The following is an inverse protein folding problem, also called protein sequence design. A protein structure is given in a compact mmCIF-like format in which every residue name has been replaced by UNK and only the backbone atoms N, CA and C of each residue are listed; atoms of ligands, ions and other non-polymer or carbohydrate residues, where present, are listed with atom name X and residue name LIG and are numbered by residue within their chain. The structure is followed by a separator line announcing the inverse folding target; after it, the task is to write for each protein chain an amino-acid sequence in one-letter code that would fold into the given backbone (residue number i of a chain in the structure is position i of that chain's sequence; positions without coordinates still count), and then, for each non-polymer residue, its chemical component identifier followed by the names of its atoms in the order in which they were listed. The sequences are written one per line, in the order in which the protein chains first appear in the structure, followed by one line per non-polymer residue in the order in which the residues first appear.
data_IF_005850672415
#
_entry.id   IF_005850672415
#
_cell.length_a   1.000
_cell.length_b   1.000
_cell.length_c   1.000
_cell.angle_alpha   90.00
_cell.angle_beta   90.00
_cell.angle_gamma   90.00
#
_symmetry.space_group_name_H-M   'P 1'
#
loop_
_entity.id
_entity.type
_entity.pdbx_description
1 polymer ?
#
# COMPACT_ATOMS: atom_id res chain seq x y z
N UNK A 1 6.38 -16.05 -1.54
CA UNK A 1 5.07 -15.20 -2.01
C UNK A 1 4.81 -14.01 -3.03
N UNK A 2 3.66 -14.61 -3.66
CA UNK A 2 3.94 -13.23 -4.61
C UNK A 2 3.13 -12.17 -3.98
N UNK A 3 3.23 -11.15 -4.19
CA UNK A 3 2.57 -9.66 -3.87
C UNK A 3 1.32 -9.66 -5.02
N UNK A 4 0.29 -8.61 -4.93
CA UNK A 4 -0.47 -8.31 -6.22
C UNK A 4 0.11 -7.71 -7.08
N UNK A 5 1.71 -6.97 -6.85
CA UNK A 5 2.44 -6.47 -7.75
C UNK A 5 3.16 -7.32 -8.62
N UNK A 6 3.38 -8.40 -8.26
CA UNK A 6 4.12 -9.71 -9.51
C UNK A 6 3.05 -10.61 -10.44
N UNK A 7 1.86 -10.16 -9.53
CA UNK A 7 0.32 -10.91 -10.82
C UNK A 7 0.24 -10.13 -11.41
N UNK A 8 0.16 -8.92 -11.30
CA UNK A 8 0.05 -7.48 -11.73
C UNK A 8 0.84 -7.26 -13.40
N UNK A 9 2.35 -7.82 -12.91
CA UNK A 9 3.77 -7.40 -13.76
C UNK A 9 3.68 -8.42 -14.69
N UNK A 10 2.67 -9.41 -14.77
CA UNK A 10 2.38 -10.78 -15.87
C UNK A 10 1.31 -10.66 -16.55
N UNK A 11 0.43 -9.46 -16.66
CA UNK A 11 -0.19 -9.21 -17.62
C UNK A 11 0.19 -8.25 -18.39
N UNK A 12 -0.21 -8.41 -19.68
CA UNK A 12 0.02 -7.46 -20.93
C UNK A 12 -0.80 -6.60 -21.02
N UNK A 13 0.37 -5.67 -21.24
CA UNK A 13 0.17 -4.61 -21.05
C UNK A 13 -0.03 -3.26 -19.89
N UNK A 14 0.22 -4.48 -19.02
CA UNK A 14 0.54 -3.61 -17.41
C UNK A 14 2.01 -3.88 -17.22
N UNK A 15 2.29 -3.11 -16.81
CA UNK A 15 3.79 -2.64 -16.42
C UNK A 15 4.09 -1.75 -15.11
N UNK A 16 4.96 -2.47 -13.81
CA UNK A 16 5.24 -1.96 -13.05
C UNK A 16 6.50 -1.77 -12.55
N UNK A 17 6.89 -0.60 -12.20
CA UNK A 17 8.05 -0.09 -11.42
C UNK A 17 8.29 -0.06 -10.09
N UNK A 18 9.01 -0.74 -9.44
CA UNK A 18 8.62 -0.97 -8.27
C UNK A 18 10.65 0.10 -7.73
N UNK A 19 10.49 1.21 -6.87
CA UNK A 19 11.87 2.16 -6.75
C UNK A 19 12.70 1.22 -5.91
N UNK A 20 12.60 0.28 -4.75
CA UNK A 20 13.00 -0.28 -3.36
C UNK A 20 12.71 -1.44 -3.60
N UNK A 21 12.76 -1.87 -1.75
CA UNK A 21 12.74 -2.85 -1.05
C UNK A 21 10.84 -2.92 -0.90
N UNK A 22 10.77 -4.11 0.11
CA UNK A 22 9.27 -4.07 0.59
C UNK A 22 8.75 -2.43 1.18
N UNK A 23 7.90 -2.26 0.83
CA UNK A 23 7.15 -0.91 1.03
C UNK A 23 7.76 -0.23 0.18
N UNK A 24 8.63 0.01 -0.66
CA UNK A 24 8.90 0.79 -1.65
C UNK A 24 7.70 1.26 -2.48
N UNK A 25 8.00 2.84 -2.67
CA UNK A 25 6.59 3.40 -3.79
C UNK A 25 6.79 2.12 -5.27
N UNK A 26 5.86 2.13 -5.66
CA UNK A 26 5.28 1.94 -7.23
C UNK A 26 5.17 2.71 -7.84
N UNK A 27 5.60 2.41 -9.36
CA UNK A 27 4.62 2.97 -10.65
C UNK A 27 4.21 2.17 -11.17
N UNK A 28 2.72 2.04 -11.71
CA UNK A 28 1.69 1.55 -12.39
C UNK A 28 1.45 1.92 -13.68
N UNK A 29 1.69 1.40 -14.57
CA UNK A 29 1.22 1.90 -16.41
C UNK A 29 0.49 0.73 -16.99
N UNK A 30 -0.38 1.05 -17.74
CA UNK A 30 -1.35 0.38 -18.08
C UNK A 30 -1.40 0.47 -20.07
N UNK A 31 -0.91 -0.27 -20.99
CA UNK A 31 -0.74 0.54 -22.05
C UNK A 31 0.32 1.91 -22.66
N UNK A 32 1.19 2.35 -21.40
CA UNK A 32 1.85 3.10 -21.84
C UNK A 32 1.09 4.60 -20.79
N UNK A 33 -0.04 4.27 -20.45
CA UNK A 33 -0.78 5.07 -19.26
C UNK A 33 -0.56 4.88 -17.84
N UNK A 34 -0.51 5.96 -17.07
CA UNK A 34 0.16 6.19 -15.76
C UNK A 34 -0.25 7.58 -14.88
N UNK A 35 -0.63 7.40 -13.36
CA UNK A 35 -0.77 8.21 -12.85
C UNK A 35 -2.32 7.85 -12.47
N UNK A 36 -3.05 9.17 -12.50
CA UNK A 36 -4.58 9.07 -12.33
C UNK A 36 -5.03 9.14 -13.43
N UNK A 37 -4.59 8.53 -14.90
CA UNK A 37 -4.85 7.89 -16.17
C UNK A 37 -5.40 6.78 -15.97
N UNK A 38 -5.15 6.18 -15.04
CA UNK A 38 -5.34 4.57 -14.36
C UNK A 38 -6.01 4.31 -13.05
N UNK A 39 -6.95 3.99 -12.83
CA UNK A 39 -7.73 4.17 -11.67
C UNK A 39 -7.70 2.74 -11.07
N UNK A 40 -7.29 2.21 -9.70
CA UNK A 40 -6.72 1.37 -9.18
C UNK A 40 -8.37 0.87 -8.36
N UNK A 41 -8.67 -0.14 -8.15
CA UNK A 41 -10.14 -0.28 -7.32
C UNK A 41 -9.84 -1.50 -6.24
N UNK A 42 -9.75 -1.75 -5.12
CA UNK A 42 -10.48 -2.80 -4.00
C UNK A 42 -11.49 -2.69 -4.26
N UNK A 43 -11.62 -4.10 -4.03
CA UNK A 43 -13.47 -4.68 -4.62
C UNK A 43 -14.66 -3.60 -4.86
N UNK A 44 -14.08 -3.04 -5.83
CA UNK A 44 -14.86 -1.64 -6.11
C UNK A 44 -14.76 -0.31 -5.70
N UNK A 45 -14.13 -0.06 -4.77
CA UNK A 45 -13.87 0.96 -4.12
C UNK A 45 -12.79 1.81 -4.45
N UNK A 46 -12.22 2.82 -5.20
CA UNK A 46 -11.16 3.42 -5.38
C UNK A 46 -9.78 3.05 -3.88
N UNK A 47 -8.71 2.81 -4.90
CA UNK A 47 -7.78 2.61 -3.90
C UNK A 47 -6.98 3.81 -2.97
N UNK A 48 -7.29 5.28 -4.27
CA UNK A 48 -6.80 6.00 -3.23
C UNK A 48 -7.16 6.53 -1.55
N UNK A 49 -8.55 5.76 -1.87
CA UNK A 49 -8.95 6.52 -0.41
C UNK A 49 -8.52 5.30 0.90
N UNK A 50 -6.97 4.19 0.32
CA UNK A 50 -6.88 3.83 1.21
C UNK A 50 -5.80 3.45 1.88
N UNK A 51 -4.69 4.78 1.17
CA UNK A 51 -3.47 5.03 1.82
C UNK A 51 -2.30 4.49 1.56
N UNK A 52 -1.69 4.60 1.89
CA UNK A 52 0.12 3.93 1.75
C UNK A 52 -0.01 2.55 2.61
N UNK A 53 -0.41 2.50 3.98
CA UNK A 53 -0.76 1.34 4.69
C UNK A 53 -1.62 -0.11 4.11
N UNK A 54 -2.13 0.60 2.93
CA UNK A 54 -2.95 -0.48 2.14
C UNK A 54 -2.91 -0.47 0.87
N UNK A 55 -1.45 -0.39 0.07
CA UNK A 55 -1.37 -0.36 -0.78
C UNK A 55 -1.15 -1.45 -1.50
N UNK A 56 -1.10 -2.05 -3.09
CA UNK A 56 -1.04 -3.07 -3.60
C UNK A 56 0.12 -4.06 -3.40
N UNK A 57 1.55 -2.80 -2.93
CA UNK A 57 2.67 -4.24 -2.65
C UNK A 57 2.50 -4.81 -1.42
N UNK A 58 1.48 -4.36 -0.48
CA UNK A 58 1.04 -5.18 0.88
C UNK A 58 0.05 -6.21 1.06
N UNK A 59 -0.50 -6.27 -0.76
CA UNK A 59 -1.61 -7.65 -0.18
C UNK A 59 -0.75 -8.66 -1.17
N UNK A 60 -1.12 -9.83 -0.29
CA UNK A 60 -0.91 -11.16 -0.11
C UNK A 60 -1.47 -11.41 -2.00
N UNK A 61 -0.66 -12.56 -3.02
CA UNK A 61 -1.89 -13.14 -3.39
C UNK A 61 -2.78 -13.63 -2.82
N UNK A 62 -2.56 -14.45 -1.88
CA UNK A 62 -3.85 -15.51 -1.10
C UNK A 62 -5.28 -14.49 -0.60
N UNK A 63 -4.92 -13.33 -0.09
CA UNK A 63 -6.04 -11.98 -0.45
C UNK A 63 -6.63 -12.13 -1.22
N UNK A 64 -6.13 -12.23 -2.58
CA UNK A 64 -6.62 -11.95 -3.92
C UNK A 64 -7.32 -13.12 -4.57
N UNK A 65 -8.64 -13.37 -4.99
CA UNK A 65 -9.53 -13.95 -5.83
C UNK A 65 -8.85 -13.95 -7.12
N UNK A 66 -9.30 -12.83 -7.72
CA UNK A 66 -9.02 -12.42 -9.19
C UNK A 66 -8.39 -10.81 -9.51
N UNK A 67 -7.79 -10.74 -10.29
CA UNK A 67 -7.75 -9.54 -10.48
C UNK A 67 -8.68 -9.33 -12.13
N UNK A 68 -9.37 -7.79 -12.54
CA UNK A 68 -10.10 -7.55 -13.45
C UNK A 68 -9.37 -6.08 -14.12
N UNK A 69 -8.66 -6.50 -15.14
CA UNK A 69 -8.08 -5.75 -16.07
C UNK A 69 -9.20 -4.90 -17.25
N UNK A 70 -9.20 -3.71 -17.13
CA UNK A 70 -10.19 -3.33 -18.06
C UNK A 70 -9.23 -2.24 -19.00
N UNK A 71 -9.17 -2.18 -20.07
CA UNK A 71 -8.51 -1.75 -21.01
C UNK A 71 -9.05 -0.82 -21.70
N UNK A 72 -9.21 0.42 -21.41
CA UNK A 72 -10.06 1.28 -22.41
C UNK A 72 -11.58 1.84 -22.14
N UNK A 73 -12.13 0.62 -22.21
CA UNK A 73 -13.71 0.70 -22.05
C UNK A 73 -13.70 0.39 -20.23
N UNK A 74 -14.28 1.26 -19.78
CA UNK A 74 -14.76 0.95 -18.00
C UNK A 74 -15.95 0.75 -17.78
N UNK A 75 -16.46 -0.52 -16.61
CA UNK A 75 -17.73 -0.15 -16.83
C UNK A 75 -18.21 0.80 -15.74
N UNK A 76 -19.31 1.34 -15.62
CA UNK A 76 -19.88 2.44 -15.51
C UNK A 76 -20.18 2.66 -14.09
N UNK A 77 -19.96 1.49 -13.29
CA UNK A 77 -19.66 1.13 -11.73
C UNK A 77 -18.11 1.88 -11.13
N UNK A 78 -17.14 1.76 -12.45
CA UNK A 78 -15.80 1.86 -12.05
C UNK A 78 -15.44 3.19 -12.63
N UNK A 79 -16.50 3.94 -13.35
CA UNK A 79 -16.02 4.85 -14.17
C UNK A 79 -15.92 6.34 -13.98
N UNK A 80 -15.32 6.64 -12.92
CA UNK A 80 -15.14 7.55 -11.84
C UNK A 80 -13.51 7.96 -12.27
N UNK A 81 -13.38 8.80 -13.55
CA UNK A 81 -12.58 9.40 -14.22
C UNK A 81 -10.86 8.25 -14.21
N UNK A 82 -11.30 7.24 -14.94
CA UNK A 82 -10.53 6.35 -15.68
C UNK A 82 -10.21 6.42 -17.23
N UNK A 83 -9.94 7.40 -17.55
CA UNK A 83 -9.48 7.79 -18.70
C UNK A 83 -8.61 6.56 -19.73
N UNK A 84 -7.36 6.49 -18.87
CA UNK A 84 -6.76 5.19 -19.51
C UNK A 84 -7.01 3.46 -19.14
N UNK A 85 -8.28 3.51 -18.62
CA UNK A 85 -8.67 2.09 -17.79
C UNK A 85 -8.05 1.88 -16.74
N UNK A 86 -8.77 0.70 -15.87
CA UNK A 86 -8.88 0.68 -14.50
C UNK A 86 -8.47 -1.18 -14.53
N UNK A 87 -7.75 -1.23 -13.00
CA UNK A 87 -7.90 -2.36 -12.21
C UNK A 87 -8.72 -2.27 -11.00
N UNK A 88 -9.39 -3.69 -10.84
CA UNK A 88 -10.06 -3.60 -10.08
C UNK A 88 -9.64 -5.23 -9.41
N UNK A 89 -9.05 -5.07 -8.14
CA UNK A 89 -8.46 -6.42 -7.19
C UNK A 89 -10.19 -6.62 -6.25
N UNK A 90 -10.36 -7.83 -6.65
CA UNK A 90 -11.41 -8.39 -5.95
C UNK A 90 -10.86 -9.52 -5.00
N UNK A 91 -11.24 -9.17 -3.70
CA UNK A 91 -10.87 -10.03 -2.98
C UNK A 91 -11.75 -11.42 -2.29
N UNK A 92 -12.79 -11.26 -2.86
CA UNK A 92 -13.81 -12.16 -2.08
C UNK A 92 -14.90 -12.72 -3.75
N UNK A 93 -14.72 -13.78 -3.36
CA UNK A 93 -15.23 -14.74 -5.01
C UNK A 93 -16.17 -15.86 -4.33
N UNK A 94 -15.94 -16.35 -3.48
CA UNK A 94 -16.38 -17.83 -2.96
C UNK A 94 -17.60 -17.74 -1.73
N UNK A 95 -18.65 -18.62 -2.03
CA UNK A 95 -19.86 -18.69 -0.85
C UNK A 95 -19.52 -19.54 -0.08
N UNK A 96 -18.65 -20.50 -0.25
CA UNK A 96 -17.56 -21.42 0.82
C UNK A 96 -17.45 -20.72 1.88
N UNK A 97 -17.14 -21.67 2.66
CA UNK A 97 -16.08 -21.27 4.23
C UNK A 97 -14.57 -21.97 3.94
N UNK A 98 -14.15 -21.49 3.90
CA UNK A 98 -12.63 -21.50 3.85
C UNK A 98 -11.73 -20.79 4.81
N UNK A 99 -10.41 -21.59 5.22
CA UNK A 99 -9.22 -20.67 5.77
C UNK A 99 -7.87 -21.02 5.07
N UNK A 100 -7.30 -19.62 4.41
CA UNK A 100 -5.89 -19.40 3.67
C UNK A 100 -4.73 -18.61 4.70
N UNK A 101 -3.73 -19.23 4.51
CA UNK A 101 -2.72 -18.64 5.47
C UNK A 101 -1.43 -18.69 4.53
N UNK A 102 -0.59 -18.05 4.69
CA UNK A 102 0.92 -17.98 4.15
C UNK A 102 1.68 -16.90 5.46
N UNK A 103 3.12 -17.82 4.89
CA UNK A 103 4.04 -17.43 5.81
C UNK A 103 5.55 -17.26 4.94
N UNK A 104 5.99 -16.21 4.93
CA UNK A 104 7.10 -16.12 3.53
C UNK A 104 8.58 -15.27 4.14
N UNK A 105 9.61 -15.72 4.07
CA UNK A 105 10.83 -15.67 4.71
C UNK A 105 11.80 -15.25 3.20
N UNK A 106 12.33 -13.92 3.57
CA UNK A 106 13.11 -13.45 2.42
C UNK A 106 14.57 -12.63 2.51
N UNK A 107 15.26 -12.75 1.89
CA UNK A 107 16.41 -12.20 1.94
C UNK A 107 16.14 -10.47 2.72
N UNK A 108 16.99 -9.65 3.54
CA UNK A 108 17.30 -8.78 4.24
C UNK A 108 15.98 -8.59 5.08
N UNK A 109 15.94 -9.51 6.09
CA UNK A 109 15.21 -9.62 7.24
C UNK A 109 13.48 -9.86 6.96
N UNK A 110 13.14 -10.36 5.50
CA UNK A 110 11.66 -9.87 5.02
C UNK A 110 10.76 -11.01 5.60
N UNK A 111 10.15 -10.80 5.71
CA UNK A 111 9.28 -11.52 6.60
C UNK A 111 7.33 -11.13 6.20
N UNK A 112 6.39 -12.10 5.75
CA UNK A 112 5.53 -11.36 4.95
C UNK A 112 4.31 -12.54 5.61
N UNK A 113 3.80 -12.65 6.32
CA UNK A 113 2.47 -13.20 6.57
C UNK A 113 1.09 -12.73 6.01
N UNK A 114 0.50 -13.38 6.14
CA UNK A 114 -1.22 -13.13 5.57
C UNK A 114 -2.55 -14.31 6.01
N UNK A 115 -3.13 -13.98 6.51
CA UNK A 115 -4.09 -14.91 6.73
C UNK A 115 -6.00 -14.26 5.97
N UNK A 116 -6.45 -15.16 5.19
CA UNK A 116 -7.79 -14.79 4.60
C UNK A 116 -8.72 -15.82 4.84
N UNK A 117 -9.47 -15.69 5.58
CA UNK A 117 -10.96 -16.31 6.78
C UNK A 117 -12.10 -16.29 6.08
N UNK A 118 -12.66 -16.94 6.05
CA UNK A 118 -14.25 -16.53 5.60
C UNK A 118 -14.98 -17.90 6.28
N UNK A 119 -16.35 -17.44 7.18
CA UNK A 119 -17.41 -18.55 7.63
C UNK A 119 -18.52 -17.95 7.17
N UNK A 120 -19.03 -19.14 6.41
CA UNK A 120 -20.67 -18.97 5.71
C UNK A 120 -21.39 -20.13 6.12
N UNK A 121 -22.40 -19.72 6.97
CA UNK A 121 -23.98 -20.59 7.12
C UNK A 121 -24.78 -20.22 6.33
N UNK A 122 -24.94 -21.78 5.56
CA UNK A 122 -25.52 -22.16 4.01
C UNK A 122 -26.72 -22.06 4.32
N UNK A 123 -27.41 -21.86 5.06
CA UNK A 123 -28.78 -21.79 5.27
C UNK A 123 -29.78 -19.83 5.47
N UNK A 124 -28.81 -19.29 5.84
CA UNK A 124 -29.12 -18.26 6.21
C UNK A 124 -28.48 -17.11 5.65
N UNK A 125 -27.55 -17.60 4.67
CA UNK A 125 -26.51 -16.89 4.06
C UNK A 125 -25.43 -15.78 4.57
N UNK A 126 -25.60 -16.12 6.35
CA UNK A 126 -24.89 -15.36 7.22
C UNK A 126 -23.33 -15.71 7.08
N UNK A 127 -22.46 -14.48 7.19
CA UNK A 127 -21.17 -14.70 6.26
C UNK A 127 -20.17 -13.59 6.72
N UNK A 128 -19.21 -14.31 7.77
CA UNK A 128 -18.04 -13.73 8.44
C UNK A 128 -16.86 -13.94 7.93
N UNK A 129 -16.11 -12.92 7.59
CA UNK A 129 -14.76 -12.79 6.91
C UNK A 129 -13.80 -11.99 7.51
N UNK A 130 -12.37 -12.31 7.29
CA UNK A 130 -11.29 -12.12 8.46
C UNK A 130 -10.27 -11.97 7.39
N UNK A 131 -9.79 -11.08 6.96
CA UNK A 131 -8.36 -10.58 6.28
C UNK A 131 -7.59 -10.09 7.17
N UNK A 132 -5.99 -10.45 7.01
CA UNK A 132 -5.17 -9.94 7.62
C UNK A 132 -3.08 -10.20 7.19
N UNK A 133 -2.64 -9.37 7.21
CA UNK A 133 -0.96 -9.67 6.71
C UNK A 133 -0.40 -8.77 7.92
N UNK A 134 0.73 -8.81 7.92
CA UNK A 134 2.13 -8.61 8.28
C UNK A 134 3.34 -8.64 7.32
N UNK A 135 3.69 -7.12 7.36
CA UNK A 135 5.10 -7.42 6.22
C UNK A 135 5.96 -6.59 7.29
N UNK A 136 7.27 -6.78 7.18
CA UNK A 136 8.72 -6.26 7.65
C UNK A 136 9.64 -6.77 6.89
N UNK A 137 10.47 -5.66 6.23
CA UNK A 137 11.72 -5.74 5.89
C UNK A 137 12.75 -4.97 6.90
N UNK A 138 13.94 -5.01 6.65
CA UNK A 138 15.03 -4.25 7.05
C UNK A 138 15.83 -3.71 6.07
N UNK A 139 15.25 -3.98 4.67
CA UNK A 139 15.44 -3.53 3.61
C UNK A 139 17.09 -3.06 3.75
N UNK A 140 17.77 -3.80 4.09
CA UNK A 140 19.73 -3.43 4.29
C UNK A 140 20.36 -3.53 2.95
N UNK A 141 19.69 -3.70 2.09
CA UNK A 141 20.55 -4.44 0.63
C UNK A 141 21.69 -3.18 0.13
N UNK A 142 22.77 -3.64 -0.45
CA UNK A 142 23.62 -2.52 -0.91
C UNK A 142 23.00 -2.13 -2.08
N UNK A 143 23.18 -0.44 -1.82
CA UNK A 143 23.62 0.43 -3.34
C UNK A 143 24.57 1.19 -3.80
N UNK A 144 24.94 1.37 -4.77
CA UNK A 144 25.99 2.81 -5.39
C UNK A 144 25.47 3.65 -5.11
N UNK A 145 26.34 4.82 -4.41
CA UNK A 145 26.44 6.18 -4.11
C UNK A 145 27.68 6.56 -4.55
N UNK A 146 27.68 8.10 -4.44
CA UNK A 146 28.81 8.60 -4.24
C UNK A 146 28.78 9.27 -2.90
N UNK A 147 30.22 8.80 -2.50
CA UNK A 147 30.39 9.80 -1.18
C UNK A 147 30.95 10.81 -1.07
N UNK A 148 30.35 11.53 -0.12
CA UNK A 148 30.11 13.15 0.11
C UNK A 148 31.46 13.26 1.05
N UNK A 149 32.36 13.79 0.73
CA UNK A 149 33.85 14.39 1.36
C UNK A 149 32.48 15.38 2.53
N UNK A 150 32.70 15.30 3.80
CA UNK A 150 31.80 16.64 4.71
C UNK A 150 32.66 17.56 5.08
N UNK A 151 34.08 17.69 4.61
CA UNK A 151 34.57 18.74 4.95
C UNK A 151 34.81 19.86 3.61
N UNK A 152 34.56 19.06 2.75
CA UNK A 152 35.50 19.72 1.51
C UNK A 152 33.19 19.45 0.33
N UNK A 153 32.85 19.10 0.84
CA UNK A 153 31.21 19.12 0.34
C UNK A 153 31.32 18.08 -0.89
N UNK A 154 32.60 17.51 -1.61
CA UNK A 154 32.82 17.47 -2.74
C UNK A 154 32.28 15.70 -2.87
N UNK A 155 31.57 15.29 -3.86
CA UNK A 155 31.05 14.06 -3.63
C UNK A 155 32.33 13.32 -4.56
N UNK A 156 32.59 11.79 -4.19
CA UNK A 156 33.59 11.10 -5.06
C UNK A 156 33.59 10.73 -6.63
N UNK A 157 34.08 10.87 -7.33
CA UNK A 157 33.94 10.55 -8.92
C UNK A 157 33.01 9.26 -9.03
N UNK A 158 33.58 8.01 -8.18
CA UNK A 158 33.42 6.75 -8.40
C UNK A 158 32.11 6.50 -7.50
N UNK A 159 30.93 5.76 -7.79
CA UNK A 159 29.72 5.12 -7.01
C UNK A 159 31.24 4.19 -5.79
N UNK A 160 30.43 3.44 -4.69
CA UNK A 160 31.09 2.80 -3.94
C UNK A 160 29.48 2.03 -3.39
N UNK A 161 29.54 0.62 -3.62
CA UNK A 161 28.47 -0.07 -2.79
C UNK A 161 28.66 -0.10 -1.29
N UNK A 162 27.33 0.62 -0.91
CA UNK A 162 27.15 0.66 0.61
C UNK A 162 25.97 -0.13 0.93
N UNK A 163 25.58 -0.58 2.48
CA UNK A 163 24.67 -1.22 3.18
C UNK A 163 24.20 0.46 3.14
N UNK A 164 22.09 0.04 3.52
CA UNK A 164 21.53 1.02 3.59
C UNK A 164 21.27 0.30 5.38
N UNK A 165 20.58 1.60 5.80
CA UNK A 165 20.62 1.12 7.69
C UNK A 165 19.50 1.98 8.09
N UNK A 166 18.59 2.65 6.97
CA UNK A 166 17.82 3.02 7.80
C UNK A 166 16.14 3.15 6.53
N UNK A 167 15.92 2.01 6.21
CA UNK A 167 15.27 1.68 5.30
C UNK A 167 14.19 0.69 5.43
N UNK A 168 14.29 0.21 6.92
CA UNK A 168 13.34 -0.64 7.55
C UNK A 168 11.77 -0.05 7.00
N UNK A 169 11.36 -1.01 7.24
CA UNK A 169 9.61 -0.87 7.01
C UNK A 169 8.55 -2.08 7.64
N UNK A 170 7.94 -1.45 7.95
CA UNK A 170 6.80 -2.75 8.49
C UNK A 170 5.14 -2.20 8.76
N UNK A 171 4.13 -2.96 8.07
CA UNK A 171 3.10 -2.82 8.06
C UNK A 171 2.05 -3.88 8.06
N UNK A 172 0.80 -3.71 8.92
CA UNK A 172 0.09 -4.83 8.91
C UNK A 172 -1.51 -4.01 8.72
N UNK A 173 -2.31 -5.33 8.86
CA UNK A 173 -3.58 -5.01 8.41
C UNK A 173 -4.46 -5.74 9.28
N UNK A 174 -5.63 -5.62 9.66
CA UNK A 174 -7.08 -6.70 10.06
C UNK A 174 -8.22 -6.07 9.43
N UNK A 175 -8.51 -6.86 8.74
CA UNK A 175 -10.28 -6.84 7.66
C UNK A 175 -11.21 -7.46 8.46
N UNK A 176 -11.89 -7.07 9.32
CA UNK A 176 -13.11 -7.86 9.74
C UNK A 176 -14.66 -7.48 9.15
N UNK A 177 -15.43 -8.60 8.64
CA UNK A 177 -16.49 -7.98 7.62
C UNK A 177 -17.40 -8.78 8.25
N UNK A 178 -18.57 -8.88 8.30
CA UNK A 178 -19.67 -9.65 8.95
C UNK A 178 -21.11 -9.20 8.26
N UNK A 179 -21.99 -9.74 7.88
CA UNK A 179 -23.10 -10.24 6.68
C UNK A 179 -23.70 -10.67 6.36
N UNK A 180 -24.27 -10.37 5.10
CA UNK A 180 -25.38 -11.86 4.34
C UNK A 180 -24.81 -12.17 3.02
N UNK A 181 -24.59 -13.06 2.50
CA UNK A 181 -23.94 -13.40 0.83
C UNK A 181 -25.02 -14.62 0.65
N UNK A 182 -25.33 -14.13 -0.60
CA UNK A 182 -26.10 -15.44 -1.92
C UNK A 182 -27.67 -15.59 -1.61
N UNK A 183 -28.34 -14.70 -0.55
CA UNK A 183 -29.66 -14.70 -0.16
C UNK A 183 -30.72 -13.80 -1.14
N UNK A 184 -31.89 -14.32 -1.00
CA UNK A 184 -32.69 -13.66 -1.73
C UNK A 184 -32.59 -11.99 -1.77
N UNK A 185 -32.51 -11.32 -0.43
CA UNK A 185 -32.36 -10.09 -0.49
C UNK A 185 -31.12 -9.04 -0.47
N UNK A 186 -30.19 -9.90 -0.95
CA UNK A 186 -29.10 -9.60 -1.02
C UNK A 186 -28.09 -10.56 -1.91
N UNK A 187 -27.76 -10.37 -2.83
CA UNK A 187 -25.96 -10.92 -3.52
C UNK A 187 -24.80 -10.87 -2.24
N UNK A 188 -24.96 -9.62 -1.63
CA UNK A 188 -24.28 -9.39 -1.06
C UNK A 188 -24.28 -8.43 -0.35
N UNK A 189 -24.45 -8.31 1.09
CA UNK A 189 -24.79 -7.10 2.36
C UNK A 189 -23.80 -7.30 3.16
N UNK A 190 -23.08 -6.60 3.12
CA UNK A 190 -21.72 -6.32 4.06
C UNK A 190 -21.36 -5.49 5.06
N UNK A 191 -20.89 -5.25 6.29
CA UNK A 191 -20.28 -4.05 7.15
C UNK A 191 -19.02 -4.84 7.79
N UNK A 192 -18.19 -4.15 7.55
CA UNK A 192 -16.75 -4.20 8.10
C UNK A 192 -15.96 -3.02 8.40
N UNK A 193 -14.53 -3.20 9.57
CA UNK A 193 -13.71 -2.28 9.55
C UNK A 193 -12.28 -3.08 9.43
N UNK A 194 -11.43 -1.73 8.99
CA UNK A 194 -10.27 -2.41 8.81
C UNK A 194 -9.40 -1.16 9.25
N UNK A 195 -8.35 -1.98 10.30
CA UNK A 195 -7.25 -1.17 10.52
C UNK A 195 -6.13 -1.59 9.95
N UNK A 196 -5.42 -0.27 10.14
CA UNK A 196 -4.06 -0.49 9.09
C UNK A 196 -2.91 0.47 9.72
N UNK A 197 -2.08 -0.02 10.22
CA UNK A 197 -0.62 0.92 9.99
C UNK A 197 0.50 0.53 9.18
N UNK A 198 1.08 1.23 9.08
CA UNK A 198 2.76 0.88 8.45
C UNK A 198 3.63 2.07 9.34
N UNK A 199 4.84 1.32 9.39
CA UNK A 199 6.35 2.31 9.94
C UNK A 199 7.18 2.28 8.44
N UNK A 200 7.85 3.23 8.12
CA UNK A 200 8.54 3.06 7.46
C UNK A 200 10.02 4.42 7.73
N UNK A 201 11.05 3.64 7.16
CA UNK A 201 11.59 4.82 7.39
C UNK A 201 12.88 4.85 6.46
N UNK A 202 13.09 6.34 6.09
CA UNK A 202 13.48 6.99 4.98
C UNK A 202 15.11 7.45 5.08
N UNK A 203 15.86 6.87 4.32
CA UNK A 203 17.02 6.53 4.06
C UNK A 203 17.34 7.66 2.99
N UNK A 204 17.06 8.09 2.12
CA UNK A 204 17.58 8.95 0.87
C UNK A 204 15.76 9.43 0.35
N UNK A 205 16.03 10.57 -0.05
CA UNK A 205 14.82 11.59 -0.65
C UNK A 205 14.20 10.84 -1.96
N UNK A 206 13.43 10.41 -2.68
CA UNK A 206 12.79 10.13 -3.76
C UNK A 206 13.19 10.63 -5.04
N UNK A 207 13.33 11.97 -5.13
CA UNK A 207 14.34 12.23 -6.35
C UNK A 207 15.75 12.99 -6.14
N UNK A 208 16.56 12.37 -5.63
CA UNK A 208 17.78 12.62 -5.54
C UNK A 208 18.63 12.04 -7.12
N UNK A 209 18.46 12.23 -7.89
CA UNK A 209 18.83 11.53 -9.07
C UNK A 209 19.96 12.67 -9.25
N UNK A 210 21.42 12.56 -9.56
CA UNK A 210 22.63 12.95 -9.90
C UNK A 210 22.90 14.16 -8.60
N UNK A 211 22.44 14.29 -7.06
CA UNK A 211 23.17 15.15 -6.17
C UNK A 211 23.97 14.43 -5.24
N UNK A 212 25.00 14.88 -4.51
CA UNK A 212 25.84 14.12 -3.76
C UNK A 212 24.85 13.83 -2.49
N UNK A 213 24.80 12.54 -2.52
CA UNK A 213 23.52 12.26 -1.76
C UNK A 213 24.25 11.84 -0.64
N UNK A 214 23.78 12.07 0.66
CA UNK A 214 23.65 12.20 2.19
C UNK A 214 22.78 10.96 2.65
N UNK A 215 22.68 10.71 3.55
CA UNK A 215 21.80 9.37 3.41
C UNK A 215 20.82 10.43 4.67
N UNK A 216 19.61 10.09 5.34
CA UNK A 216 18.91 10.00 6.35
C UNK A 216 18.97 8.84 7.33
N UNK A 217 19.18 9.35 8.51
CA UNK A 217 19.38 8.26 9.34
C UNK A 217 18.43 8.48 10.57
N UNK A 218 17.60 9.50 10.50
CA UNK A 218 16.60 9.19 11.65
C UNK A 218 14.83 9.76 10.89
N UNK A 219 14.78 9.91 9.95
CA UNK A 219 13.88 9.94 9.23
C UNK A 219 12.69 9.22 8.95
N UNK A 220 11.75 9.16 9.53
CA UNK A 220 10.86 7.80 9.63
C UNK A 220 9.29 8.58 9.14
N UNK A 221 8.32 7.93 8.88
CA UNK A 221 6.87 8.02 8.72
C UNK A 221 6.09 6.95 8.81
N UNK A 222 4.80 7.22 9.68
CA UNK A 222 4.14 6.19 10.22
C UNK A 222 2.75 6.73 9.67
N UNK A 223 1.96 5.96 9.61
CA UNK A 223 0.40 6.04 9.15
C UNK A 223 -0.10 4.82 10.05
N UNK A 224 -1.66 5.62 10.67
CA UNK A 224 -2.36 4.87 11.16
C UNK A 224 -3.67 4.94 10.22
N UNK A 225 -4.54 3.90 10.37
CA UNK A 225 -5.88 4.18 9.25
C UNK A 225 -6.93 3.14 10.31
N UNK A 226 -7.87 4.04 9.95
CA UNK A 226 -8.68 3.15 10.37
C UNK A 226 -10.08 3.42 9.40
N UNK A 227 -10.84 2.14 8.68
CA UNK A 227 -11.76 2.69 7.57
C UNK A 227 -13.05 1.81 8.27
N UNK A 228 -14.44 2.26 7.89
CA UNK A 228 -15.36 0.97 7.49
C UNK A 228 -15.92 1.09 6.70
N UNK A 229 -16.57 -0.02 6.36
CA UNK A 229 -17.18 0.05 4.86
C UNK A 229 -18.36 -0.66 5.15
N UNK A 230 -19.42 -0.52 4.07
CA UNK A 230 -20.73 -1.09 3.70
C UNK A 230 -20.79 -1.21 2.15
N UNK A 231 -21.19 -2.59 2.17
CA UNK A 231 -21.68 -2.68 0.58
C UNK A 231 -23.10 -3.83 0.70
N UNK A 232 -23.93 -3.26 -0.20
CA UNK A 232 -25.26 -4.14 -0.81
C UNK A 232 -24.94 -3.94 -2.26
N UNK A 233 -24.95 -4.79 -3.14
CA UNK A 233 -25.22 -5.33 -4.11
C UNK A 233 -26.54 -6.80 -4.18
N UNK A 234 -27.12 -5.99 -5.33
CA UNK A 234 -28.16 -6.92 -5.71
C UNK A 234 -28.55 -7.05 -7.19
N UNK A 235 -28.61 -8.44 -7.92
CA UNK A 235 -29.03 -8.27 -9.13
C UNK A 235 -30.79 -9.17 -9.20
N UNK A 236 -30.99 -8.74 -10.10
CA UNK A 236 -32.21 -9.11 -10.37
C UNK A 236 -33.26 -8.35 -9.20
N UNK A 237 -33.41 -7.14 -8.62
CA UNK A 237 -34.41 -6.59 -7.56
C UNK A 237 -35.62 -6.28 -8.49
N UNK A 238 -36.88 -6.72 -7.80
CA UNK A 238 -38.07 -6.65 -8.86
C UNK A 238 -38.66 -7.21 -9.66
N UNK A 239 -37.14 -6.70 -10.69
CA UNK A 239 -37.38 -7.38 -12.48
C UNK A 239 -35.49 -8.01 -12.36
N UNK A 240 -35.46 -9.15 -13.37
CA UNK A 240 -34.14 -9.63 -13.75
C UNK A 240 -33.58 -8.35 -14.49
N UNK A 241 -33.76 -7.52 -14.88
CA UNK A 241 -33.36 -6.13 -15.35
C UNK A 241 -32.71 -5.55 -14.62
N UNK A 242 -33.14 -5.26 -12.97
CA UNK A 242 -32.82 -4.23 -12.33
C UNK A 242 -31.29 -4.74 -11.40
N UNK A 243 -30.64 -3.78 -10.87
CA UNK A 243 -29.18 -4.18 -10.48
C UNK A 243 -29.14 -2.69 -9.01
N UNK A 244 -28.74 -3.30 -8.56
CA UNK A 244 -28.61 -2.06 -7.62
C UNK A 244 -27.19 -2.61 -6.80
N UNK A 245 -26.09 -1.75 -6.58
CA UNK A 245 -24.94 -1.73 -6.16
C UNK A 245 -24.83 -0.33 -5.75
N UNK A 246 -24.44 -0.75 -3.85
CA UNK A 246 -24.19 0.72 -3.18
C UNK A 246 -22.87 -0.15 -2.13
N UNK A 247 -22.16 1.21 -1.88
CA UNK A 247 -21.38 1.34 -0.83
C UNK A 247 -21.19 2.25 -0.19
N UNK A 248 -20.51 2.26 0.80
CA UNK A 248 -20.17 3.60 1.84
C UNK A 248 -18.90 3.07 2.12
N UNK A 249 -17.73 4.45 2.43
CA UNK A 249 -16.66 3.98 3.04
C UNK A 249 -16.24 5.27 3.55
N UNK A 250 -15.98 5.08 5.15
CA UNK A 250 -15.31 6.27 5.90
C UNK A 250 -13.68 5.96 6.57
N UNK A 251 -12.97 6.54 5.98
CA UNK A 251 -11.74 6.79 6.61
C UNK A 251 -10.94 7.97 7.07
N UNK A 252 -10.34 7.21 8.06
CA UNK A 252 -9.82 7.82 9.58
C UNK A 252 -8.40 7.78 9.57
N UNK A 253 -7.44 8.57 8.97
CA UNK A 253 -5.99 8.60 9.11
C UNK A 253 -5.45 9.49 9.80
N UNK A 254 -4.37 9.21 10.68
CA UNK A 254 -3.08 9.82 11.14
C UNK A 254 -1.81 9.11 10.43
N UNK A 255 -1.20 10.26 9.66
CA UNK A 255 0.01 10.16 9.00
C UNK A 255 1.31 11.50 10.12
N UNK A 256 2.28 10.57 10.66
CA UNK A 256 3.44 11.31 11.44
C UNK A 256 4.67 11.04 10.61
N UNK A 257 4.84 12.40 10.05
CA UNK A 257 6.37 12.41 9.69
C UNK A 257 7.45 13.36 10.89
N UNK A 258 8.64 11.96 11.08
CA UNK A 258 9.09 12.47 11.70
C UNK A 258 10.65 13.16 10.97
N UNK A 259 11.52 14.35 11.31
CA UNK A 259 12.24 14.92 10.93
C UNK A 259 13.15 15.31 11.98
N UNK A 260 13.65 15.03 13.10
CA UNK A 260 14.42 15.50 14.37
C UNK A 260 15.28 15.56 14.62
N UNK A 261 16.15 14.91 13.50
CA UNK A 261 17.97 14.38 13.58
C UNK A 261 18.65 16.21 14.30
N UNK A 262 19.35 15.96 15.30
CA UNK A 262 20.50 16.47 15.57
C UNK A 262 21.67 16.34 14.71
N UNK A 263 21.44 15.11 14.38
CA UNK A 263 23.27 14.90 13.33
C UNK A 263 22.81 14.53 11.88
N UNK A 264 23.94 14.62 11.21
CA UNK A 264 23.94 14.06 10.14
C UNK A 264 24.77 12.74 9.86
N UNK A 265 24.48 11.99 8.35
CA UNK A 265 24.93 10.96 8.58
C UNK A 265 25.68 10.64 7.58
N UNK A 266 26.41 9.59 7.94
CA UNK A 266 27.44 9.15 6.13
C UNK A 266 26.48 7.91 5.94
N UNK A 267 27.19 6.96 4.77
CA UNK A 267 26.59 6.16 4.38
C UNK A 267 26.83 4.79 5.08
N UNK A 268 27.71 4.85 5.87
CA UNK A 268 28.97 4.05 7.20
C UNK A 268 28.05 4.22 8.27
N UNK A 269 27.27 5.00 8.66
CA UNK A 269 26.22 5.34 9.96
C UNK A 269 27.17 5.96 10.79
N UNK A 270 27.99 7.01 10.21
CA UNK A 270 28.83 7.58 11.15
C UNK A 270 27.95 8.97 11.32
N UNK A 271 28.28 9.07 13.00
CA UNK A 271 27.21 10.38 13.24
C UNK A 271 28.10 11.54 12.71
N UNK A 272 27.83 12.78 12.28
CA UNK A 272 28.67 14.28 12.17
C UNK A 272 27.26 15.35 12.58
N UNK A 273 28.34 15.99 13.57
CA UNK A 273 27.66 17.37 14.26
C UNK A 273 27.07 18.65 13.07
N UNK A 274 25.60 18.74 12.99
CA UNK A 274 25.51 20.21 12.81
C UNK A 274 25.96 21.35 12.89
N UNK A 275 26.32 22.15 11.86
CA UNK A 275 26.59 23.33 12.54
C UNK A 275 25.51 24.38 12.57
N UNK A 276 24.00 23.46 12.35
CA UNK A 276 22.77 24.39 12.78
C UNK A 276 22.08 22.82 12.90
N UNK A 277 21.59 23.23 14.72
CA UNK A 277 21.12 22.01 15.27
C UNK A 277 19.62 22.31 14.98
N UNK A 278 19.19 23.36 14.40
CA UNK A 278 17.49 23.85 14.02
C UNK A 278 17.38 23.32 12.90
N UNK A 279 17.98 22.65 11.66
CA UNK A 279 17.30 21.97 10.68
C UNK A 279 17.55 20.45 10.50
N UNK A 280 16.24 19.76 10.15
CA UNK A 280 15.85 18.29 10.23
C UNK A 280 16.96 17.79 9.01
N UNK A 281 17.08 16.55 8.88
CA UNK A 281 17.64 16.11 8.12
C UNK A 281 17.34 15.93 5.83
N UNK A 282 16.22 16.45 5.63
CA UNK A 282 15.31 16.94 4.51
C UNK A 282 14.43 17.98 4.56
N UNK A 283 14.24 18.50 5.80
CA UNK A 283 13.43 20.16 5.93
C UNK A 283 14.93 21.22 6.46
N UNK A 284 14.49 22.86 6.35
CA UNK A 284 15.40 23.40 6.85
C UNK A 284 14.85 23.70 7.95
N UNK A 285 13.68 22.85 8.79
CA UNK A 285 13.61 22.81 10.16
C UNK A 285 13.47 21.42 10.86
N UNK A 286 13.69 20.93 12.05
CA UNK A 286 13.08 19.71 12.47
C UNK A 286 11.80 20.37 12.39
N UNK A 287 11.40 18.94 12.11
CA UNK A 287 10.21 18.95 11.72
C UNK A 287 9.55 17.13 12.20
N UNK A 288 8.00 17.86 13.07
CA UNK A 288 7.44 16.31 13.61
C UNK A 288 5.83 17.28 13.09
N UNK A 289 5.83 16.13 12.15
CA UNK A 289 4.46 16.78 11.17
C UNK A 289 3.44 15.51 11.87
N UNK A 290 1.50 16.10 12.19
CA UNK A 290 1.14 14.95 12.23
C UNK A 290 -0.29 15.38 11.11
N UNK A 291 -0.98 14.73 10.05
CA UNK A 291 -1.64 15.12 9.48
C UNK A 291 -2.87 14.15 9.68
N UNK A 292 -3.74 14.70 9.95
CA UNK A 292 -5.44 14.21 10.16
C UNK A 292 -6.09 13.97 9.12
N UNK A 293 -6.72 12.71 8.69
CA UNK A 293 -7.50 12.96 7.75
C UNK A 293 -8.68 12.17 7.67
N UNK A 294 -9.79 13.09 7.47
CA UNK A 294 -11.34 12.02 7.38
C UNK A 294 -11.77 12.48 5.69
N UNK A 295 -12.24 11.10 5.41
CA UNK A 295 -12.94 11.19 3.70
C UNK A 295 -13.78 10.19 3.88
N UNK A 296 -14.94 10.41 3.17
CA UNK A 296 -16.10 9.68 3.17
C UNK A 296 -16.51 9.44 2.03
N UNK A 297 -16.87 8.78 1.45
CA UNK A 297 -17.46 8.25 0.27
C UNK A 297 -18.30 7.18 0.41
N UNK A 298 -19.68 7.29 -0.86
CA UNK A 298 -21.02 6.87 -0.90
C UNK A 298 -20.85 6.80 -1.93
#
# INVERSE_FOLDING_TARGET
STNANDILGRISGVNIRQSGGVGSAFNLSLNGLSGNQVRIFLDGVPMDYFGTSLSLNNFSANLINRIEVYKGVVPIHLSSDALGGAINVITNGTLSSYIDASYTVGSFGTQLSSLNAQYRHENSGFTARLKSFYNRSDNNYKVPVQLVDFQTGKAADEATWVERFNDGYESRMAWAEVGFTGTKFADQLMAGVIYSDNYKELQQASNAIGQANIPYGEVSEEEDKILVNFVYNKQGLFTDKLSVNSYFVGVFSETLRKDTASVRYDWFGNRFIKIDDTTGEIENRKTLLTLDTKNYLA
#
